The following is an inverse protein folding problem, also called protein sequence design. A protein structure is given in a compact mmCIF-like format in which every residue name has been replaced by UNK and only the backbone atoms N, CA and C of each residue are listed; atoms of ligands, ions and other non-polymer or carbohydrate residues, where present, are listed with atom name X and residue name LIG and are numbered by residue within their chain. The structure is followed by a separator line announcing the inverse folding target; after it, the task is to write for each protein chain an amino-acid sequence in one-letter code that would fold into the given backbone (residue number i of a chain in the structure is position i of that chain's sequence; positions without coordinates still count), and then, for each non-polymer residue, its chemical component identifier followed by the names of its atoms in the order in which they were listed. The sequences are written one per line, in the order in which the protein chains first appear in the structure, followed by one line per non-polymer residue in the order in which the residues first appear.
data_IF_319855170790
#
_entry.id   IF_319855170790
#
_cell.length_a   1.000
_cell.length_b   1.000
_cell.length_c   1.000
_cell.angle_alpha   90.00
_cell.angle_beta   90.00
_cell.angle_gamma   90.00
#
_symmetry.space_group_name_H-M   'P 1'
#
loop_
_entity.id
_entity.type
_entity.pdbx_description
1 polymer ?
#
# COMPACT_ATOMS: atom_id res chain seq x y z
N UNK A 1 67.00 -13.29 71.06
CA UNK A 1 68.21 -13.75 70.15
C UNK A 1 67.47 -13.95 68.80
N UNK A 2 67.46 -13.70 67.16
CA UNK A 2 67.09 -14.67 66.27
C UNK A 2 67.92 -15.58 65.88
N UNK A 3 67.90 -16.91 66.96
CA UNK A 3 68.90 -18.07 66.57
C UNK A 3 68.18 -18.52 65.52
N UNK A 4 69.24 -18.54 63.96
CA UNK A 4 69.31 -19.17 62.86
C UNK A 4 69.21 -20.55 63.50
N UNK A 5 68.45 -21.36 63.53
CA UNK A 5 68.25 -22.81 63.54
C UNK A 5 67.60 -23.41 62.46
N UNK A 6 67.85 -24.43 62.05
CA UNK A 6 67.06 -25.22 61.47
C UNK A 6 65.64 -25.30 61.31
N UNK A 7 65.06 -25.23 62.42
CA UNK A 7 63.80 -25.06 62.99
C UNK A 7 63.31 -23.75 61.94
N UNK A 8 63.95 -22.88 61.89
CA UNK A 8 63.40 -21.40 60.90
C UNK A 8 63.31 -22.26 59.26
N UNK A 9 64.31 -22.90 59.17
CA UNK A 9 64.21 -23.42 57.82
C UNK A 9 63.18 -24.48 57.05
N UNK A 10 62.91 -25.54 58.33
CA UNK A 10 61.64 -25.93 58.49
C UNK A 10 60.28 -25.78 57.92
N UNK A 11 60.33 -24.31 58.93
CA UNK A 11 59.27 -23.45 59.10
C UNK A 11 58.57 -22.90 57.68
N UNK A 12 59.82 -22.63 56.85
CA UNK A 12 59.70 -21.70 55.74
C UNK A 12 59.30 -22.92 54.64
N UNK A 13 59.76 -24.52 55.12
CA UNK A 13 59.45 -25.16 53.56
C UNK A 13 58.16 -25.74 54.62
N UNK A 14 58.00 -26.15 55.26
CA UNK A 14 56.01 -25.79 55.41
C UNK A 14 55.43 -24.58 55.08
N UNK A 15 55.65 -23.66 55.14
CA UNK A 15 55.60 -22.61 54.79
C UNK A 15 55.12 -22.44 52.83
N UNK A 16 55.84 -22.92 52.37
CA UNK A 16 56.20 -22.88 51.14
C UNK A 16 54.96 -24.22 50.23
N UNK A 17 55.17 -24.86 51.42
CA UNK A 17 54.65 -26.36 50.66
C UNK A 17 52.46 -25.79 51.33
N UNK A 18 52.53 -25.58 52.24
CA UNK A 18 51.07 -25.05 52.58
C UNK A 18 50.85 -24.09 51.22
N UNK A 19 51.30 -23.29 50.51
CA UNK A 19 50.97 -22.08 49.78
C UNK A 19 50.88 -22.90 48.37
N UNK A 20 52.02 -23.68 48.29
CA UNK A 20 51.67 -24.51 46.89
C UNK A 20 50.27 -25.18 46.64
N UNK A 21 50.29 -26.14 47.90
CA UNK A 21 48.79 -26.67 48.16
C UNK A 21 47.34 -25.59 48.07
N UNK A 22 47.34 -24.66 48.83
CA UNK A 22 46.28 -23.61 48.92
C UNK A 22 46.54 -23.02 47.59
N UNK A 23 47.30 -23.11 46.77
CA UNK A 23 46.93 -22.50 45.50
C UNK A 23 46.56 -23.43 44.24
N UNK A 24 46.63 -24.55 44.34
CA UNK A 24 46.25 -25.59 43.90
C UNK A 24 44.58 -25.95 44.30
N UNK A 25 44.54 -26.10 45.43
CA UNK A 25 43.57 -26.05 45.84
C UNK A 25 42.01 -25.62 45.94
N UNK A 26 42.52 -24.31 46.28
CA UNK A 26 41.36 -22.47 46.27
C UNK A 26 41.92 -21.42 45.61
N UNK A 27 42.69 -21.18 44.96
CA UNK A 27 43.06 -20.07 44.86
C UNK A 27 42.11 -20.32 43.08
N UNK A 28 43.65 -21.18 42.51
CA UNK A 28 43.62 -21.30 40.44
C UNK A 28 41.98 -22.10 40.60
N UNK A 29 41.19 -22.97 41.55
CA UNK A 29 39.60 -23.29 40.91
C UNK A 29 38.69 -22.03 41.51
N UNK A 30 38.66 -21.38 42.48
CA UNK A 30 38.02 -20.17 42.86
C UNK A 30 38.06 -19.04 41.27
N UNK A 31 39.09 -18.81 41.30
CA UNK A 31 40.10 -17.82 40.35
C UNK A 31 39.06 -18.57 38.52
N UNK A 32 39.37 -19.33 38.87
CA UNK A 32 38.41 -20.15 37.09
C UNK A 32 37.06 -20.24 37.48
N UNK A 33 36.21 -20.27 38.29
CA UNK A 33 34.76 -20.08 38.47
C UNK A 33 34.45 -18.70 38.43
N UNK A 34 35.39 -17.56 38.56
CA UNK A 34 35.32 -16.30 38.98
C UNK A 34 34.79 -15.82 37.39
N UNK A 35 36.21 -16.11 36.85
CA UNK A 35 36.51 -15.69 34.94
C UNK A 35 35.47 -16.65 34.24
N UNK A 36 34.92 -17.62 34.65
CA UNK A 36 33.90 -18.70 33.81
C UNK A 36 32.52 -17.56 34.10
N UNK A 37 32.02 -17.47 35.35
CA UNK A 37 31.13 -16.76 35.40
C UNK A 37 31.36 -15.17 35.07
N UNK A 38 31.99 -14.56 34.86
CA UNK A 38 32.20 -12.96 34.09
C UNK A 38 32.37 -13.31 32.53
N UNK A 39 32.87 -14.25 32.01
CA UNK A 39 32.55 -14.60 30.59
C UNK A 39 31.50 -15.09 30.23
N UNK A 40 30.67 -15.42 31.44
CA UNK A 40 29.43 -16.11 30.93
C UNK A 40 28.13 -14.65 30.84
N UNK A 41 28.56 -13.40 31.91
CA UNK A 41 27.49 -12.54 31.89
C UNK A 41 28.41 -11.29 31.23
N UNK A 42 28.96 -11.19 30.75
CA UNK A 42 29.54 -10.43 29.38
C UNK A 42 28.93 -11.16 28.10
N UNK A 43 28.80 -12.22 27.65
CA UNK A 43 28.89 -13.11 27.04
C UNK A 43 26.43 -12.69 26.73
N UNK A 44 26.04 -12.69 28.31
CA UNK A 44 24.44 -12.62 28.36
C UNK A 44 24.28 -11.14 27.77
N UNK A 45 25.30 -9.90 28.34
CA UNK A 45 24.95 -8.79 27.79
C UNK A 45 25.33 -8.59 26.49
N UNK A 46 26.34 -9.09 25.83
CA UNK A 46 26.04 -8.82 24.69
C UNK A 46 25.27 -9.03 23.57
N UNK A 47 24.62 -10.47 23.91
CA UNK A 47 23.36 -10.98 23.27
C UNK A 47 22.38 -10.52 23.46
N UNK A 48 22.08 -9.91 24.64
CA UNK A 48 21.04 -8.69 24.90
C UNK A 48 20.82 -7.49 23.59
N UNK A 49 22.54 -7.12 23.43
CA UNK A 49 22.27 -5.81 23.16
C UNK A 49 22.16 -6.03 21.46
N UNK A 50 22.74 -7.01 21.45
CA UNK A 50 22.57 -7.75 19.59
C UNK A 50 21.86 -7.87 19.51
N UNK A 51 20.34 -8.39 20.46
CA UNK A 51 18.97 -9.06 20.33
C UNK A 51 18.05 -7.69 20.19
N UNK A 52 18.33 -6.79 21.00
CA UNK A 52 17.81 -5.16 21.41
C UNK A 52 17.99 -4.46 19.65
N UNK A 53 19.25 -4.61 19.55
CA UNK A 53 19.51 -4.37 17.71
C UNK A 53 18.99 -4.61 16.71
N UNK A 54 19.07 -5.87 16.59
CA UNK A 54 18.11 -6.37 15.50
C UNK A 54 16.55 -6.58 15.72
N UNK A 55 16.11 -6.35 17.17
CA UNK A 55 14.78 -5.66 17.16
C UNK A 55 14.33 -4.72 16.97
N UNK A 56 15.18 -3.46 17.00
CA UNK A 56 14.93 -2.13 16.59
C UNK A 56 15.08 -2.17 14.61
N UNK A 57 15.90 -2.90 14.51
CA UNK A 57 16.90 -2.72 13.40
C UNK A 57 15.27 -3.69 12.54
N UNK A 58 14.68 -4.55 12.50
CA UNK A 58 13.67 -5.38 12.19
C UNK A 58 12.28 -4.49 12.02
N UNK A 59 12.25 -3.94 13.66
CA UNK A 59 11.07 -3.16 13.60
C UNK A 59 11.12 -1.46 12.47
N UNK A 60 12.42 -1.29 12.11
CA UNK A 60 12.74 0.03 11.03
C UNK A 60 12.26 -0.52 9.89
N UNK A 61 12.82 -1.63 9.59
CA UNK A 61 12.32 -2.47 8.27
C UNK A 61 10.85 -3.00 7.68
N UNK A 62 10.24 -3.33 8.89
CA UNK A 62 8.60 -3.76 9.07
C UNK A 62 8.25 -2.16 8.65
N UNK A 63 8.34 -1.37 9.29
CA UNK A 63 7.87 0.51 9.33
C UNK A 63 7.95 0.25 7.79
N UNK A 64 9.41 0.63 7.30
CA UNK A 64 9.62 1.27 5.98
C UNK A 64 8.85 0.57 4.84
N UNK A 65 8.69 -0.95 4.87
CA UNK A 65 8.36 -1.91 3.94
C UNK A 65 5.98 -1.59 4.34
N UNK A 66 5.94 -1.52 5.23
CA UNK A 66 4.54 -1.07 5.37
C UNK A 66 4.37 0.58 4.80
N UNK A 67 4.86 1.21 4.83
CA UNK A 67 5.09 2.93 4.41
C UNK A 67 4.97 2.23 3.06
N UNK A 68 6.20 2.00 2.41
CA UNK A 68 6.19 1.19 0.83
C UNK A 68 4.94 1.01 0.33
N UNK A 69 4.60 0.04 0.79
CA UNK A 69 3.41 -0.92 0.56
C UNK A 69 2.11 -0.19 0.51
N UNK A 70 2.25 0.85 1.69
CA UNK A 70 1.11 1.54 1.37
C UNK A 70 1.22 2.78 0.11
N UNK A 71 1.95 3.39 -0.18
CA UNK A 71 2.51 4.43 -1.31
C UNK A 71 2.34 3.67 -2.67
N UNK A 72 2.85 2.75 -2.74
CA UNK A 72 2.44 1.66 -4.23
C UNK A 72 1.00 1.35 -4.02
N UNK A 73 0.35 1.00 -3.18
CA UNK A 73 -1.12 0.90 -3.20
C UNK A 73 -2.20 2.15 -3.47
N UNK A 74 -1.80 3.29 -2.52
CA UNK A 74 -2.40 4.61 -3.43
C UNK A 74 -1.88 4.78 -4.35
N UNK A 75 -0.75 4.72 -5.11
CA UNK A 75 -0.01 5.22 -6.09
C UNK A 75 -0.97 4.42 -7.49
N UNK A 76 -0.77 3.06 -7.30
CA UNK A 76 -1.98 1.87 -7.91
C UNK A 76 -3.65 2.39 -7.99
N UNK A 77 -4.12 2.95 -6.72
CA UNK A 77 -5.70 3.10 -6.49
C UNK A 77 -5.97 4.88 -7.68
N UNK A 78 -4.70 5.55 -7.56
CA UNK A 78 -4.69 7.06 -8.15
C UNK A 78 -4.64 6.48 -9.91
N UNK A 79 -4.22 5.68 -10.02
CA UNK A 79 -3.70 5.34 -11.71
C UNK A 79 -5.29 4.52 -11.88
N UNK A 80 -5.70 4.14 -11.52
CA UNK A 80 -7.01 3.37 -11.65
C UNK A 80 -7.80 4.37 -11.68
N UNK A 81 -8.03 4.99 -10.77
CA UNK A 81 -8.75 6.66 -10.93
C UNK A 81 -9.01 7.30 -12.14
N UNK A 82 -8.04 7.61 -12.49
CA UNK A 82 -7.35 8.25 -13.97
C UNK A 82 -7.62 7.40 -14.91
N UNK A 83 -7.79 5.91 -15.12
CA UNK A 83 -7.72 5.36 -16.13
C UNK A 83 -9.40 5.32 -16.28
N UNK A 84 -10.02 4.34 -14.97
CA UNK A 84 -11.52 4.68 -14.84
C UNK A 84 -12.18 6.45 -15.14
N UNK A 85 -11.51 7.18 -14.91
CA UNK A 85 -11.86 8.33 -15.44
C UNK A 85 -11.70 8.79 -16.86
N UNK A 86 -10.50 7.95 -17.48
CA UNK A 86 -10.37 8.71 -19.03
C UNK A 86 -11.36 7.46 -19.44
N UNK A 87 -11.64 6.46 -19.57
CA UNK A 87 -12.96 5.48 -20.14
C UNK A 87 -14.12 6.12 -19.55
N UNK A 88 -14.61 6.36 -18.60
CA UNK A 88 -15.77 7.37 -18.57
C UNK A 88 -15.76 8.38 -19.46
N UNK A 89 -15.05 9.67 -19.78
CA UNK A 89 -14.94 10.63 -20.95
C UNK A 89 -15.28 10.02 -22.17
N UNK A 90 -14.37 8.99 -22.64
CA UNK A 90 -14.41 8.68 -23.99
C UNK A 90 -15.66 7.75 -24.62
N UNK A 91 -16.90 7.03 -23.09
CA UNK A 91 -17.76 6.61 -23.71
C UNK A 91 -18.54 7.88 -23.21
N UNK A 92 -18.44 8.57 -22.26
CA UNK A 92 -19.24 9.80 -22.69
C UNK A 92 -19.13 10.59 -24.35
N UNK A 93 -18.11 10.80 -24.67
CA UNK A 93 -18.18 11.64 -25.69
C UNK A 93 -18.44 10.66 -26.86
N UNK A 94 -18.93 9.18 -27.14
CA UNK A 94 -19.01 8.02 -28.15
C UNK A 94 -20.68 8.42 -27.90
N UNK A 95 -20.98 8.26 -26.94
CA UNK A 95 -22.35 8.40 -26.32
C UNK A 95 -22.90 9.88 -26.91
N UNK A 96 -22.25 10.82 -26.74
CA UNK A 96 -22.58 12.26 -26.97
C UNK A 96 -22.97 12.73 -28.72
N UNK A 97 -21.82 11.99 -29.15
CA UNK A 97 -21.66 11.55 -30.88
C UNK A 97 -22.70 10.58 -31.15
N UNK A 98 -23.19 9.56 -30.43
CA UNK A 98 -24.16 8.97 -31.24
C UNK A 98 -25.87 9.72 -31.31
N UNK A 99 -25.26 10.23 -30.06
CA UNK A 99 -27.13 11.45 -29.70
C UNK A 99 -27.46 12.32 -30.81
N UNK A 100 -26.15 13.24 -31.16
CA UNK A 100 -26.14 14.20 -32.14
C UNK A 100 -26.33 13.59 -33.55
N UNK A 101 -25.85 12.33 -33.96
CA UNK A 101 -26.81 11.69 -34.85
C UNK A 101 -27.99 11.78 -35.27
N UNK A 102 -28.04 10.83 -34.48
CA UNK A 102 -29.61 9.94 -33.95
C UNK A 102 -30.23 11.71 -33.72
N UNK A 103 -29.99 12.52 -33.33
CA UNK A 103 -30.91 13.86 -33.90
C UNK A 103 -30.90 14.53 -34.56
N UNK A 104 -29.37 14.52 -35.85
CA UNK A 104 -29.66 15.22 -36.91
C UNK A 104 -30.79 13.97 -37.66
N UNK A 105 -30.49 12.89 -37.77
CA UNK A 105 -30.94 11.55 -38.08
C UNK A 105 -33.09 12.22 -38.59
N UNK A 106 -33.01 12.58 -37.08
CA UNK A 106 -35.00 12.66 -36.69
C UNK A 106 -34.81 14.42 -37.36
N UNK A 107 -33.90 15.20 -37.22
CA UNK A 107 -34.57 16.37 -37.82
C UNK A 107 -34.63 16.52 -39.36
N UNK A 108 -33.86 15.33 -39.86
CA UNK A 108 -34.20 15.21 -41.94
C UNK A 108 -35.30 14.38 -41.79
N UNK A 109 -35.23 13.40 -40.73
CA UNK A 109 -36.37 12.69 -41.12
C UNK A 109 -38.01 13.57 -40.84
N UNK A 110 -37.81 14.48 -40.00
CA UNK A 110 -39.10 15.16 -39.79
C UNK A 110 -39.38 16.23 -40.63
N UNK A 111 -38.13 16.63 -41.00
CA UNK A 111 -38.16 18.04 -42.37
C UNK A 111 -38.99 17.26 -43.74
N UNK A 112 -38.75 15.67 -43.77
CA UNK A 112 -39.08 15.03 -44.95
C UNK A 112 -40.39 14.32 -44.91
N UNK A 113 -40.75 14.34 -44.07
CA UNK A 113 -42.10 14.41 -43.41
C UNK A 113 -43.11 14.99 -43.66
N UNK A 114 -42.65 16.33 -42.95
CA UNK A 114 -43.69 17.80 -42.65
C UNK A 114 -43.59 18.01 -44.29
N UNK A 115 -42.50 17.80 -45.35
CA UNK A 115 -42.44 18.00 -46.75
C UNK A 115 -43.54 17.32 -47.36
N UNK A 116 -43.77 16.20 -46.79
CA UNK A 116 -44.30 15.51 -47.30
C UNK A 116 -45.78 15.46 -47.06
N UNK A 117 -46.43 15.62 -46.25
CA UNK A 117 -47.62 16.39 -45.98
C UNK A 117 -47.77 17.96 -46.05
N UNK A 118 -46.85 18.71 -46.30
CA UNK A 118 -46.98 20.09 -47.16
C UNK A 118 -47.69 19.63 -48.07
N UNK A 119 -46.80 18.71 -49.47
CA UNK A 119 -47.36 18.64 -50.46
C UNK A 119 -48.89 17.83 -50.35
N UNK A 120 -49.13 16.85 -49.59
CA UNK A 120 -50.72 16.27 -49.50
C UNK A 120 -51.43 17.46 -49.71
N UNK A 121 -51.47 18.21 -48.52
CA UNK A 121 -52.28 19.10 -48.10
C UNK A 121 -52.00 20.59 -49.13
N UNK A 122 -51.27 20.66 -49.88
CA UNK A 122 -51.36 21.34 -51.32
C UNK A 122 -51.99 20.65 -52.49
N UNK A 123 -52.09 19.65 -52.56
CA UNK A 123 -52.39 18.69 -53.35
C UNK A 123 -53.65 18.46 -53.16
N UNK A 124 -54.49 18.42 -52.20
CA UNK A 124 -55.89 18.64 -51.26
C UNK A 124 -56.18 20.24 -51.27
N UNK A 125 -55.65 20.97 -51.74
CA UNK A 125 -55.82 22.58 -51.27
C UNK A 125 -57.26 22.72 -52.78
N UNK A 126 -56.97 21.82 -53.96
CA UNK A 126 -58.80 21.95 -55.04
C UNK A 126 -59.57 21.27 -54.11
N UNK A 127 -59.09 20.20 -53.16
CA UNK A 127 -61.08 19.19 -52.54
C UNK A 127 -61.14 20.13 -51.53
N UNK A 128 -60.55 20.57 -50.69
CA UNK A 128 -60.40 21.44 -49.48
C UNK A 128 -61.30 23.18 -50.11
N UNK A 129 -60.68 23.24 -50.90
CA UNK A 129 -61.28 24.58 -51.42
C UNK A 129 -63.01 24.16 -51.82
N UNK A 130 -63.35 23.35 -52.68
CA UNK A 130 -64.36 22.84 -53.18
C UNK A 130 -65.36 22.64 -52.09
N UNK A 131 -64.57 22.15 -51.13
CA UNK A 131 -65.27 21.68 -49.57
C UNK A 131 -66.31 22.79 -48.96
N UNK A 132 -65.05 23.57 -48.73
CA UNK A 132 -65.43 25.66 -48.75
C UNK A 132 -66.52 26.27 -49.27
N UNK A 133 -66.37 25.97 -50.71
CA UNK A 133 -67.10 26.68 -51.25
C UNK A 133 -68.56 25.89 -51.78
N UNK A 134 -68.61 24.70 -51.13
CA UNK A 134 -70.04 23.82 -51.31
C UNK A 134 -70.39 24.38 -49.60
N UNK A 135 -69.24 24.30 -48.88
CA UNK A 135 -70.22 24.80 -47.40
C UNK A 135 -70.57 26.73 -46.82
N UNK A 136 -69.76 27.00 -48.12
CA UNK A 136 -70.50 28.63 -47.72
C UNK A 136 -71.64 28.99 -49.07
N UNK A 137 -71.94 28.44 -49.76
CA UNK A 137 -72.73 28.26 -50.92
C UNK A 137 -73.70 27.78 -51.14
N UNK A 138 -74.25 26.79 -50.22
CA UNK A 138 -75.22 25.87 -49.98
C UNK A 138 -75.78 25.05 -51.47
N UNK A 139 -74.58 24.57 -52.41
CA UNK A 139 -75.24 24.29 -53.64
C UNK A 139 -73.82 23.42 -54.08
N UNK A 140 -74.34 21.78 -54.17
CA UNK A 140 -73.07 21.39 -55.00
C UNK A 140 -72.89 21.84 -56.51
N UNK A 141 -71.74 21.99 -56.64
CA UNK A 141 -71.13 22.14 -58.52
C UNK A 141 -70.36 20.75 -58.31
#
# INVERSE_FOLDING_TARGET
MLSFDISLIVQIIETIVLAIILNALLIKPIMKNFEERRMRFQGLEREIDDYSLRAKELLEKYQQTLHEARSEGLKKQELLKEEARKIERERLQAVMKEVEAKKREWEEAFKKEFEGIRQQILAQKETLANLIIEKLVGRRV
#
